data_IF_856270703728
#
_entry.id   IF_856270703728
#
_cell.length_a   1.000
_cell.length_b   1.000
_cell.length_c   1.000
_cell.angle_alpha   90.00
_cell.angle_beta   90.00
_cell.angle_gamma   90.00
#
_symmetry.space_group_name_H-M   'P 1'
#
loop_
_entity.id
_entity.type
_entity.pdbx_description
1 polymer ?
#
# COMPACT_ATOMS: atom_id res chain seq x y z
N UNK A 1 -26.53 1.26 -14.69
CA UNK A 1 -26.77 0.84 -13.55
C UNK A 1 -25.49 0.84 -12.93
N UNK A 2 -25.20 2.22 -12.29
CA UNK A 2 -24.24 2.58 -11.10
C UNK A 2 -23.69 1.14 -10.20
N UNK A 3 -22.40 0.99 -10.83
CA UNK A 3 -21.67 -0.30 -9.68
C UNK A 3 -21.51 0.70 -8.78
N UNK A 4 -22.44 -0.12 -7.39
CA UNK A 4 -21.92 0.57 -6.39
C UNK A 4 -20.62 0.20 -5.77
N UNK A 5 -19.82 1.37 -5.39
CA UNK A 5 -18.61 0.49 -4.72
C UNK A 5 -18.80 -0.27 -3.69
N UNK A 6 -17.80 -0.92 -3.81
CA UNK A 6 -17.70 -2.44 -2.66
C UNK A 6 -17.24 -1.73 -1.20
N UNK A 7 -16.57 -0.31 -1.48
CA UNK A 7 -15.95 0.03 -0.15
C UNK A 7 -17.33 1.27 0.46
N UNK A 8 -18.23 1.31 0.07
CA UNK A 8 -19.32 2.07 0.93
C UNK A 8 -20.18 1.17 1.66
N UNK A 9 -19.82 1.76 2.76
CA UNK A 9 -20.78 1.38 3.89
C UNK A 9 -22.00 2.18 4.73
N UNK A 10 -23.42 1.78 4.52
CA UNK A 10 -24.01 2.44 4.90
C UNK A 10 -24.33 2.34 6.34
N UNK A 11 -24.77 3.59 6.71
CA UNK A 11 -24.77 4.40 7.97
C UNK A 11 -25.56 4.93 9.00
N UNK A 12 -27.47 4.69 7.78
CA UNK A 12 -28.33 5.30 8.58
C UNK A 12 -28.98 4.76 9.85
N UNK A 13 -28.02 3.58 10.20
CA UNK A 13 -28.52 2.94 11.45
C UNK A 13 -28.24 4.20 12.49
N UNK A 14 -26.90 4.00 12.55
CA UNK A 14 -26.39 5.26 13.84
C UNK A 14 -26.16 6.33 13.71
N UNK A 15 -26.73 7.06 12.50
CA UNK A 15 -26.40 8.57 11.61
C UNK A 15 -27.38 9.42 12.80
N UNK A 16 -26.89 10.47 12.94
CA UNK A 16 -27.41 11.18 14.17
C UNK A 16 -28.02 10.73 15.60
N UNK A 17 -27.00 9.92 16.11
CA UNK A 17 -27.14 9.16 17.68
C UNK A 17 -26.14 9.15 17.95
N UNK A 18 -25.11 10.56 18.65
CA UNK A 18 -24.36 10.11 19.21
C UNK A 18 -23.95 9.29 19.96
N UNK A 19 -22.63 8.55 20.43
CA UNK A 19 -22.50 7.72 21.25
C UNK A 19 -23.03 6.06 20.87
N UNK A 20 -23.97 5.87 19.69
CA UNK A 20 -23.96 4.77 19.06
C UNK A 20 -22.96 4.27 18.25
N UNK A 21 -22.48 2.98 18.67
CA UNK A 21 -21.55 2.18 17.97
C UNK A 21 -21.92 0.69 17.02
N UNK A 22 -20.98 0.53 15.90
CA UNK A 22 -21.53 -0.61 15.34
C UNK A 22 -19.69 -1.00 15.04
N UNK A 23 -19.38 -2.55 14.75
CA UNK A 23 -18.73 -2.84 14.71
C UNK A 23 -18.81 -4.00 13.25
N UNK A 24 -18.01 -4.29 12.62
CA UNK A 24 -18.35 -5.04 11.23
C UNK A 24 -17.21 -5.38 10.75
N UNK A 25 -17.27 -6.47 9.87
CA UNK A 25 -16.29 -7.09 9.33
C UNK A 25 -16.81 -6.98 7.96
N UNK A 26 -15.51 -6.50 7.15
CA UNK A 26 -16.08 -6.20 6.10
C UNK A 26 -14.93 -6.75 4.81
N UNK A 27 -15.18 -7.40 4.00
CA UNK A 27 -13.89 -7.96 2.75
C UNK A 27 -14.75 -7.32 1.40
N UNK A 28 -13.24 -6.69 1.03
CA UNK A 28 -13.47 -6.18 0.05
C UNK A 28 -12.72 -6.52 -1.22
N UNK A 29 -13.31 -7.23 -2.38
CA UNK A 29 -12.56 -7.95 -3.59
C UNK A 29 -12.30 -6.63 -4.60
N UNK A 30 -10.62 -6.24 -5.15
CA UNK A 30 -10.61 -5.19 -5.64
C UNK A 30 -11.00 -5.53 -6.80
N UNK A 31 -11.62 -5.07 -7.87
CA UNK A 31 -12.03 -4.60 -9.24
C UNK A 31 -10.59 -4.02 -10.13
N UNK A 32 -9.82 -3.69 -9.34
CA UNK A 32 -8.93 -2.81 -9.92
C UNK A 32 -7.28 -2.93 -9.48
N UNK A 33 -6.35 -2.44 -10.20
CA UNK A 33 -5.51 -2.85 -9.12
C UNK A 33 -5.13 -1.77 -8.17
N UNK A 34 -4.55 -1.71 -6.99
CA UNK A 34 -4.17 -1.23 -5.94
C UNK A 34 -2.63 -0.76 -5.73
N UNK A 35 -2.24 0.59 -5.47
CA UNK A 35 -1.18 0.70 -5.68
C UNK A 35 -0.16 1.14 -7.21
N UNK A 36 1.12 2.11 -7.56
CA UNK A 36 1.72 1.91 -8.31
C UNK A 36 2.88 2.14 -8.78
N UNK A 37 3.62 1.56 -7.07
CA UNK A 37 5.02 1.41 -7.19
C UNK A 37 5.69 -0.28 -7.58
N UNK A 38 6.56 -0.55 -6.79
CA UNK A 38 6.98 -2.10 -6.66
C UNK A 38 6.43 -2.89 -6.30
N UNK A 39 5.34 -2.63 -5.15
CA UNK A 39 4.59 -3.52 -4.88
C UNK A 39 3.17 -2.56 -5.15
N UNK A 40 1.94 -4.06 -5.36
CA UNK A 40 0.64 -3.61 -5.59
C UNK A 40 -0.24 -4.63 -5.12
N UNK A 41 -1.42 -4.06 -5.00
CA UNK A 41 -2.60 -5.57 -4.83
C UNK A 41 -2.87 -5.93 -5.77
N UNK A 42 -3.12 -6.68 -6.44
CA UNK A 42 -3.89 -7.59 -7.43
C UNK A 42 -5.32 -6.88 -7.67
N UNK A 43 -5.49 -6.94 -8.68
CA UNK A 43 -7.28 -7.66 -9.03
C UNK A 43 -7.37 -8.96 -8.27
N UNK A 44 -8.72 -8.90 -8.00
CA UNK A 44 -8.91 -10.44 -6.88
C UNK A 44 -8.61 -10.25 -5.71
N UNK A 45 -7.55 -9.81 -5.49
CA UNK A 45 -6.99 -8.90 -3.94
C UNK A 45 -8.01 -8.73 -3.25
N UNK A 46 -7.99 -9.40 -1.70
CA UNK A 46 -9.04 -9.34 -1.14
C UNK A 46 -8.05 -8.38 -0.04
N UNK A 47 -9.22 -7.00 0.45
CA UNK A 47 -8.81 -6.38 1.56
C UNK A 47 -10.01 -6.64 2.93
N UNK A 48 -9.36 -7.50 3.71
CA UNK A 48 -10.55 -8.09 4.87
C UNK A 48 -9.99 -6.62 5.68
N UNK A 49 -11.09 -5.93 6.31
CA UNK A 49 -11.10 -4.76 7.11
C UNK A 49 -12.35 -5.02 8.45
N UNK A 50 -11.70 -5.24 9.75
CA UNK A 50 -11.94 -4.93 11.27
C UNK A 50 -12.90 -3.33 11.02
N UNK A 51 -13.68 -3.14 10.85
CA UNK A 51 -14.20 -1.87 10.97
C UNK A 51 -15.20 -1.85 12.09
N UNK A 52 -15.14 -0.40 13.02
CA UNK A 52 -16.07 0.51 14.02
C UNK A 52 -16.42 1.62 13.76
N UNK A 53 -17.26 1.87 13.41
CA UNK A 53 -18.35 2.88 13.47
C UNK A 53 -18.98 3.83 14.35
N UNK A 54 -18.25 4.90 14.75
CA UNK A 54 -19.20 5.66 15.75
C UNK A 54 -20.11 6.68 15.50
N UNK A 55 -21.16 7.21 15.82
CA UNK A 55 -22.20 8.25 15.91
C UNK A 55 -21.46 9.71 16.71
N UNK A 56 -20.94 10.64 15.96
CA UNK A 56 -20.72 11.73 17.08
C UNK A 56 -21.36 12.68 16.90
N UNK A 57 -21.27 13.72 17.34
CA UNK A 57 -21.88 15.15 16.81
C UNK A 57 -21.41 15.92 15.74
N UNK A 58 -21.19 15.38 14.88
CA UNK A 58 -19.80 16.55 13.44
C UNK A 58 -20.36 15.36 11.99
N UNK A 59 -20.43 13.93 12.49
CA UNK A 59 -20.18 12.93 11.62
C UNK A 59 -20.76 11.37 12.09
N UNK A 60 -19.83 10.47 11.51
CA UNK A 60 -19.09 9.17 11.97
C UNK A 60 -18.08 9.56 11.68
N UNK A 61 -17.12 8.66 12.97
CA UNK A 61 -15.64 8.66 13.26
C UNK A 61 -15.80 6.88 12.62
N UNK A 62 -14.73 6.62 11.81
CA UNK A 62 -14.83 5.10 11.05
C UNK A 62 -13.21 4.90 11.57
N UNK A 63 -13.08 3.83 12.17
CA UNK A 63 -11.88 3.05 12.36
C UNK A 63 -11.39 2.12 12.02
N UNK A 64 -10.19 1.51 11.46
CA UNK A 64 -10.34 0.39 10.55
C UNK A 64 -9.20 -0.52 10.96
N UNK A 65 -9.16 -1.60 11.18
CA UNK A 65 -7.77 -2.34 10.76
C UNK A 65 -8.15 -2.86 9.89
N UNK A 66 -6.98 -3.16 8.73
CA UNK A 66 -6.85 -3.75 7.07
C UNK A 66 -5.42 -4.16 7.03
N UNK A 67 -6.28 -5.71 6.67
CA UNK A 67 -5.43 -6.67 6.16
C UNK A 67 -5.75 -7.25 4.29
N UNK A 68 -4.32 -6.97 4.29
CA UNK A 68 -4.24 -7.72 2.72
C UNK A 68 -2.65 -8.07 2.38
N UNK A 69 -2.37 -8.80 1.12
CA UNK A 69 -1.81 -8.79 0.71
C UNK A 69 -0.77 -8.48 -0.52
N UNK A 70 0.04 -7.78 -0.48
CA UNK A 70 0.84 -7.02 -1.88
C UNK A 70 1.37 -8.15 -2.62
N UNK A 71 1.63 -8.02 -3.86
CA UNK A 71 2.48 -8.45 -4.53
C UNK A 71 3.50 -7.61 -5.91
N UNK A 72 4.52 -8.10 -5.77
CA UNK A 72 5.77 -7.06 -6.26
C UNK A 72 7.19 -7.88 -6.43
N UNK A 73 8.23 -7.28 -6.86
CA UNK A 73 9.18 -7.66 -7.09
C UNK A 73 10.42 -7.06 -6.13
N UNK A 74 11.23 -8.36 -5.74
CA UNK A 74 12.71 -7.67 -4.83
C UNK A 74 13.67 -6.73 -6.09
N UNK A 75 13.53 -5.08 -5.54
CA UNK A 75 14.33 -4.04 -6.01
C UNK A 75 16.10 -4.32 -6.24
N UNK A 76 16.56 -5.76 -5.87
CA UNK A 76 17.87 -6.36 -5.82
C UNK A 76 17.67 -7.43 -7.05
N UNK A 77 16.80 -8.33 -6.92
CA UNK A 77 17.17 -9.61 -7.54
C UNK A 77 15.92 -9.67 -8.39
N UNK A 78 15.03 -9.15 -8.37
CA UNK A 78 13.75 -8.98 -9.87
C UNK A 78 12.87 -10.57 -9.19
N UNK A 79 12.94 -11.23 -7.98
CA UNK A 79 12.31 -12.05 -7.44
C UNK A 79 10.75 -11.61 -6.90
N UNK A 80 9.91 -12.29 -7.29
CA UNK A 80 8.46 -12.22 -6.82
C UNK A 80 8.31 -12.39 -5.36
N UNK A 81 8.07 -10.96 -4.68
CA UNK A 81 7.56 -10.98 -3.69
C UNK A 81 6.10 -10.91 -2.98
N UNK A 82 5.73 -11.08 -1.80
CA UNK A 82 4.39 -11.26 -1.62
C UNK A 82 4.32 -10.31 0.02
N UNK A 83 3.78 -9.72 0.41
CA UNK A 83 4.16 -8.69 1.35
C UNK A 83 2.83 -8.77 2.45
N UNK A 84 2.77 -9.42 3.50
CA UNK A 84 1.53 -9.09 4.72
C UNK A 84 1.41 -7.70 4.56
N UNK A 85 0.16 -6.94 4.22
CA UNK A 85 -0.22 -5.61 4.92
C UNK A 85 -1.00 -5.58 5.52
N UNK A 86 -0.48 -4.76 7.07
CA UNK A 86 -1.46 -4.67 7.72
C UNK A 86 -1.47 -2.91 8.39
N UNK A 87 -2.59 -2.37 8.49
CA UNK A 87 -2.40 -1.31 8.63
C UNK A 87 -3.68 -0.63 9.53
N UNK A 88 -3.81 0.66 10.33
CA UNK A 88 -5.06 1.29 10.86
C UNK A 88 -5.05 2.25 9.89
N UNK A 89 -6.40 2.60 10.55
CA UNK A 89 -7.13 3.83 10.01
C UNK A 89 -8.37 4.73 10.93
N UNK A 90 -7.77 6.12 10.77
CA UNK A 90 -9.02 6.39 11.77
C UNK A 90 -9.48 7.68 11.08
N UNK A 91 -10.98 7.90 11.00
CA UNK A 91 -11.43 9.11 9.79
C UNK A 91 -12.29 9.21 9.98
N UNK A 92 -13.19 10.71 10.18
CA UNK A 92 -14.19 11.41 10.24
C UNK A 92 -15.03 11.96 9.11
N UNK A 93 -16.31 11.16 8.66
CA UNK A 93 -16.76 11.48 8.06
C UNK A 93 -18.14 12.57 8.35
N UNK A 94 -17.92 14.15 7.85
CA UNK A 94 -18.60 14.85 8.35
C UNK A 94 -20.24 14.73 7.96
N UNK A 95 -20.94 15.29 8.92
CA UNK A 95 -22.73 15.49 7.98
C UNK A 95 -22.75 16.59 7.31
N UNK A 96 -21.79 17.31 7.34
CA UNK A 96 -21.49 18.45 6.76
C UNK A 96 -20.38 19.11 5.93
N UNK A 97 -19.62 18.62 5.06
CA UNK A 97 -18.48 19.27 4.77
C UNK A 97 -19.00 20.70 3.78
N UNK A 98 -17.54 21.93 3.84
CA UNK A 98 -17.60 22.75 3.34
C UNK A 98 -16.38 23.47 2.08
N UNK A 99 -15.53 21.75 2.40
CA UNK A 99 -14.39 22.29 1.01
C UNK A 99 -14.44 20.61 0.59
N UNK A 100 -14.11 20.53 -0.93
CA UNK A 100 -13.83 19.52 -1.76
C UNK A 100 -13.01 18.45 -1.10
N UNK A 101 -12.21 18.51 0.07
CA UNK A 101 -11.29 17.38 0.56
C UNK A 101 -11.77 17.05 1.81
N UNK A 102 -13.02 17.12 2.31
CA UNK A 102 -13.71 16.92 3.25
C UNK A 102 -14.43 15.06 3.22
N UNK A 103 -14.18 14.46 3.95
CA UNK A 103 -14.73 13.18 3.91
C UNK A 103 -16.00 13.52 4.64
N UNK A 104 -17.16 12.94 3.49
CA UNK A 104 -18.65 13.69 4.02
C UNK A 104 -19.49 11.90 4.23
N UNK A 105 -20.48 11.88 4.96
CA UNK A 105 -21.43 11.13 4.78
C UNK A 105 -22.28 11.60 4.12
N UNK A 106 -22.46 10.92 2.81
CA UNK A 106 -23.49 10.93 1.57
C UNK A 106 -24.42 9.84 0.74
N UNK A 107 -25.45 10.11 0.87
CA UNK A 107 -26.88 9.10 0.52
C UNK A 107 -26.29 7.82 1.90
N UNK A 108 -26.95 8.18 3.14
CA UNK A 108 -26.34 7.99 3.95
C UNK A 108 -25.24 6.65 4.48
N UNK A 109 -24.66 6.86 3.50
CA UNK A 109 -23.16 6.15 3.26
C UNK A 109 -21.98 6.88 3.64
N UNK A 110 -21.09 6.11 3.88
CA UNK A 110 -19.82 6.54 4.05
C UNK A 110 -19.13 5.90 2.51
N UNK A 111 -18.21 6.38 2.23
CA UNK A 111 -17.11 5.96 1.40
C UNK A 111 -15.56 5.66 1.74
N UNK A 112 -15.05 4.58 2.29
CA UNK A 112 -13.76 4.32 3.20
C UNK A 112 -12.87 4.10 2.19
N UNK A 113 -12.68 4.17 -0.03
CA UNK A 113 -11.87 3.50 -0.33
C UNK A 113 -10.46 4.44 -0.78
N UNK A 114 -10.80 5.99 -0.51
CA UNK A 114 -9.79 6.85 -0.54
C UNK A 114 -8.94 6.66 1.03
N UNK A 115 -9.10 6.38 2.03
CA UNK A 115 -9.01 6.22 3.49
C UNK A 115 -8.35 5.05 3.66
N UNK A 116 -9.08 3.62 3.08
CA UNK A 116 -8.09 2.45 3.19
C UNK A 116 -7.28 2.13 1.73
N UNK A 117 -7.03 3.43 0.84
CA UNK A 117 -6.35 3.08 -0.43
C UNK A 117 -5.14 4.09 0.07
N UNK A 118 -5.43 4.88 0.86
CA UNK A 118 -3.91 5.91 1.47
C UNK A 118 -3.53 4.80 2.32
N UNK A 119 -4.48 4.51 3.38
CA UNK A 119 -3.21 4.03 4.77
C UNK A 119 -2.57 2.92 3.74
N UNK A 120 -2.98 1.65 2.64
CA UNK A 120 -2.28 0.88 1.80
C UNK A 120 -1.18 1.18 1.15
N UNK A 121 -1.54 2.49 0.09
CA UNK A 121 -0.28 2.59 -0.51
C UNK A 121 0.44 3.33 0.40
N UNK A 122 0.66 3.89 1.43
CA UNK A 122 1.37 4.74 2.12
C UNK A 122 2.30 3.42 3.15
N UNK A 123 1.82 2.64 3.55
CA UNK A 123 2.66 1.25 4.34
C UNK A 123 3.82 0.69 2.96
N UNK A 124 3.32 0.65 1.80
CA UNK A 124 3.92 -0.27 0.79
C UNK A 124 5.55 0.15 1.20
N UNK A 125 6.81 -0.67 0.93
CA UNK A 125 7.73 -0.35 0.70
C UNK A 125 8.11 0.23 -0.62
N UNK A 126 9.00 1.70 -0.70
CA UNK A 126 9.73 1.76 -1.60
C UNK A 126 10.82 1.33 -2.80
N UNK A 127 11.25 0.24 -1.84
CA UNK A 127 12.45 -0.74 -2.22
C UNK A 127 12.12 -1.97 -1.47
N UNK A 128 11.39 -2.71 -1.94
CA UNK A 128 10.79 -4.04 -1.55
C UNK A 128 12.03 -5.07 -1.53
N UNK A 129 12.51 -5.70 -0.42
CA UNK A 129 13.76 -6.94 -0.91
C UNK A 129 13.79 -7.87 -0.42
N UNK A 130 13.64 -8.92 -0.64
CA UNK A 130 13.39 -10.79 -0.67
C UNK A 130 14.11 -10.95 0.54
N UNK A 131 15.76 -10.40 0.60
CA UNK A 131 16.13 -10.42 2.11
C UNK A 131 16.68 -8.84 2.38
N UNK A 132 17.60 -8.48 3.58
CA UNK A 132 18.05 -7.63 3.78
C UNK A 132 19.59 -7.78 3.51
N UNK A 133 19.71 -9.07 2.99
CA UNK A 133 21.45 -9.22 2.32
C UNK A 133 21.52 -9.68 0.97
N UNK A 134 20.38 -9.59 0.33
CA UNK A 134 20.08 -9.90 -1.23
C UNK A 134 21.06 -9.36 -1.75
N UNK A 135 21.92 -10.21 -2.64
CA UNK A 135 23.16 -9.26 -3.16
C UNK A 135 22.74 -9.15 -4.83
N UNK A 136 21.81 -9.35 -4.92
CA UNK A 136 20.85 -8.91 -6.45
C UNK A 136 21.40 -9.36 -7.63
N UNK A 137 21.30 -8.73 -8.83
CA UNK A 137 21.77 -8.65 -9.98
C UNK A 137 23.38 -8.60 -10.16
N UNK A 138 23.84 -9.07 -10.76
CA UNK A 138 25.04 -8.62 -11.45
C UNK A 138 24.83 -7.17 -12.29
N UNK A 139 25.69 -6.06 -12.31
CA UNK A 139 25.00 -5.02 -13.12
C UNK A 139 25.61 -5.40 -14.84
N UNK A 140 26.51 -6.14 -15.13
CA UNK A 140 27.04 -5.84 -16.04
C UNK A 140 26.49 -7.22 -17.21
N UNK A 141 25.80 -8.06 -16.02
CA UNK A 141 25.44 -9.03 -16.86
C UNK A 141 23.82 -9.83 -16.81
N UNK A 142 23.25 -9.20 -15.43
CA UNK A 142 22.28 -9.37 -14.81
C UNK A 142 21.86 -10.73 -14.58
N UNK A 143 23.02 -11.93 -14.14
CA UNK A 143 23.21 -12.80 -13.44
C UNK A 143 22.45 -12.91 -12.13
N UNK A 144 21.88 -13.16 -11.52
CA UNK A 144 21.64 -13.29 -9.65
C UNK A 144 22.77 -14.02 -9.13
N UNK A 145 23.03 -13.08 -8.41
CA UNK A 145 24.41 -13.30 -7.31
C UNK A 145 24.67 -14.41 -6.67
N UNK A 146 23.09 -14.19 -6.39
CA UNK A 146 22.78 -15.57 -5.10
C UNK A 146 23.00 -17.04 -5.09
N UNK A 147 22.90 -17.31 -6.59
CA UNK A 147 23.12 -18.45 -7.40
C UNK A 147 24.40 -18.85 -8.08
N UNK A 148 25.04 -17.01 -8.03
CA UNK A 148 26.61 -17.21 -8.45
C UNK A 148 27.84 -16.71 -7.10
N UNK A 149 27.63 -16.96 -6.53
CA UNK A 149 28.57 -16.38 -5.36
C UNK A 149 30.24 -16.15 -5.92
N UNK A 150 30.53 -16.36 -6.56
CA UNK A 150 31.67 -16.53 -7.18
C UNK A 150 31.72 -15.42 -8.62
N UNK A 151 30.65 -15.40 -9.00
CA UNK A 151 30.62 -14.20 -10.26
C UNK A 151 31.33 -13.31 -10.19
N UNK A 152 32.49 -12.97 -11.21
CA UNK A 152 33.24 -11.83 -11.63
C UNK A 152 33.15 -11.61 -12.78
N UNK A 153 33.37 -10.40 -13.04
CA UNK A 153 34.07 -9.46 -14.67
C UNK A 153 35.56 -9.24 -14.33
N UNK A 154 35.85 -9.19 -15.68
CA UNK A 154 37.50 -8.49 -15.87
C UNK A 154 36.96 -7.24 -15.73
N UNK A 155 37.52 -6.46 -14.52
CA UNK A 155 36.64 -4.36 -14.39
C UNK A 155 37.49 -3.83 -15.37
N UNK A 156 36.69 -3.50 -16.61
CA UNK A 156 36.98 -2.73 -17.40
C UNK A 156 37.22 -1.80 -17.03
N UNK A 157 37.83 -0.63 -16.20
CA UNK A 157 37.89 0.74 -16.09
C UNK A 157 37.35 1.78 -17.15
N UNK A 158 36.40 2.49 -16.95
CA UNK A 158 35.91 3.35 -17.92
C UNK A 158 36.96 4.44 -18.58
N UNK A 159 38.12 4.18 -19.52
CA UNK A 159 38.75 5.64 -20.07
C UNK A 159 38.71 6.94 -19.07
N UNK A 160 37.18 7.52 -19.12
CA UNK A 160 36.94 9.09 -18.45
C UNK A 160 37.89 8.62 -17.35
N UNK A 161 37.83 7.65 -16.26
CA UNK A 161 38.01 7.43 -15.21
C UNK A 161 39.14 6.98 -14.57
N UNK A 162 40.20 6.89 -16.22
CA UNK A 162 41.30 5.83 -15.63
C UNK A 162 42.58 6.95 -14.85
N UNK A 163 42.47 8.30 -14.94
CA UNK A 163 43.44 9.14 -14.56
C UNK A 163 43.39 9.47 -12.67
N UNK A 164 41.99 8.84 -11.73
CA UNK A 164 41.80 8.59 -10.77
C UNK A 164 41.88 7.19 -10.19
N UNK A 165 42.79 6.36 -10.76
CA UNK A 165 43.67 5.25 -10.19
C UNK A 165 44.70 6.03 -9.97
N UNK A 166 45.33 7.14 -10.15
CA UNK A 166 46.37 7.80 -9.87
C UNK A 166 46.43 8.08 -8.41
N UNK A 167 45.38 8.62 -7.91
CA UNK A 167 45.21 8.96 -6.88
C UNK A 167 44.66 7.54 -5.50
N UNK A 168 44.92 6.44 -6.20
CA UNK A 168 44.86 5.66 -4.90
C UNK A 168 45.89 4.40 -4.63
N UNK A 169 46.85 5.11 -4.58
CA UNK A 169 48.44 4.55 -4.59
C UNK A 169 49.29 5.59 -3.66
N UNK A 170 48.87 6.42 -2.32
CA UNK A 170 48.76 6.97 -1.19
C UNK A 170 48.33 6.25 0.22
#
# INVERSE_FOLDING_TARGET
MAVSSPFKVKVHDIMHRPGQMRESEVDITLTEVMGDGAMTIPVGGVIETDLRLESVHEGILATGEVFTTAVGECSRCLDELKLPVEVDFQELFAYSGTEEDDFTVSDEQIDLEPVIRDAIVLSLPFQPVCSPDCPGLCPDCGVKLAENPNHAHDQQVDSRWTELLKFKEE
#
